data_IF_718309128673
#
_entry.id   IF_718309128673
#
_cell.length_a   1.000
_cell.length_b   1.000
_cell.length_c   1.000
_cell.angle_alpha   90.00
_cell.angle_beta   90.00
_cell.angle_gamma   90.00
#
_symmetry.space_group_name_H-M   'P 1'
#
loop_
_entity.id
_entity.type
_entity.pdbx_description
1 polymer ?
#
# COMPACT_ATOMS: atom_id res chain seq x y z
N UNK A 1 -10.22 9.12 22.53
CA UNK A 1 -10.58 9.14 20.89
C UNK A 1 -11.61 7.86 20.98
N UNK A 2 -12.54 7.81 20.26
CA UNK A 2 -13.37 7.08 20.08
C UNK A 2 -12.71 5.53 19.53
N UNK A 3 -13.69 4.41 19.23
CA UNK A 3 -13.26 3.05 18.23
C UNK A 3 -13.04 3.26 16.98
N UNK A 4 -13.94 4.30 16.24
CA UNK A 4 -14.07 4.88 14.86
C UNK A 4 -13.22 5.85 14.41
N UNK A 5 -12.42 6.35 15.68
CA UNK A 5 -11.20 7.52 15.22
C UNK A 5 -10.30 6.86 15.27
N UNK A 6 -9.70 6.14 15.94
CA UNK A 6 -9.01 5.22 16.05
C UNK A 6 -8.83 4.71 14.65
N UNK A 7 -9.28 3.75 14.61
CA UNK A 7 -9.63 2.84 13.28
C UNK A 7 -9.30 3.92 12.32
N UNK A 8 -10.25 4.96 11.68
CA UNK A 8 -10.30 6.13 10.98
C UNK A 8 -8.50 6.46 10.60
N UNK A 9 -7.77 6.76 11.84
CA UNK A 9 -6.64 7.25 11.43
C UNK A 9 -5.37 6.19 11.19
N UNK A 10 -6.18 4.98 11.47
CA UNK A 10 -4.96 3.46 11.03
C UNK A 10 -5.40 3.39 9.58
N UNK A 11 -6.23 3.52 8.91
CA UNK A 11 -6.72 3.78 7.92
C UNK A 11 -6.42 5.10 7.08
N UNK A 12 -5.77 5.94 7.41
CA UNK A 12 -5.34 7.23 6.58
C UNK A 12 -4.14 6.42 6.72
N UNK A 13 -3.31 6.32 7.66
CA UNK A 13 -1.82 5.51 7.83
C UNK A 13 -1.36 5.00 6.82
N UNK A 14 -2.68 3.75 6.56
CA UNK A 14 -2.25 2.77 5.58
C UNK A 14 -2.20 3.21 4.42
N UNK A 15 -3.29 4.17 3.94
CA UNK A 15 -3.66 4.85 2.57
C UNK A 15 -2.14 5.85 2.59
N UNK A 16 -2.09 6.45 3.33
CA UNK A 16 -0.78 7.82 3.28
C UNK A 16 0.72 6.44 3.09
N UNK A 17 1.35 5.93 3.27
CA UNK A 17 2.09 4.49 2.92
C UNK A 17 1.79 3.99 1.58
N UNK A 18 0.75 3.75 1.19
CA UNK A 18 0.51 3.16 -0.01
C UNK A 18 0.61 4.03 -1.10
N UNK A 19 0.49 5.28 -0.97
CA UNK A 19 0.08 6.93 -1.78
C UNK A 19 1.62 6.96 -1.98
N UNK A 20 2.61 7.08 -0.73
CA UNK A 20 3.95 7.23 -0.89
C UNK A 20 5.01 6.53 -1.39
N UNK A 21 4.53 5.36 -1.83
CA UNK A 21 4.79 3.95 -2.36
C UNK A 21 4.83 4.40 -3.90
N UNK A 22 3.98 4.81 -4.38
CA UNK A 22 3.80 5.06 -6.02
C UNK A 22 4.07 6.38 -6.46
N UNK A 23 5.46 6.71 -7.65
CA UNK A 23 5.97 7.54 -7.80
C UNK A 23 5.09 8.72 -9.03
N UNK A 24 4.26 8.56 -8.64
CA UNK A 24 3.69 9.06 -10.40
C UNK A 24 1.99 9.57 -10.08
N UNK A 25 1.76 10.13 -10.54
CA UNK A 25 -0.22 10.76 -10.31
C UNK A 25 -0.57 9.16 -10.68
N UNK A 26 -1.79 9.24 -9.50
CA UNK A 26 -2.65 8.17 -9.45
C UNK A 26 -4.01 8.66 -9.11
N UNK A 27 -5.27 8.01 -9.45
CA UNK A 27 -6.60 8.17 -9.39
C UNK A 27 -7.04 7.46 -8.19
N UNK A 28 -6.97 6.06 -8.34
CA UNK A 28 -7.62 4.92 -7.72
C UNK A 28 -6.67 3.70 -7.04
N UNK A 29 -6.78 3.51 -5.81
CA UNK A 29 -5.73 2.28 -5.11
C UNK A 29 -6.70 1.51 -4.68
N UNK A 30 -6.46 0.09 -5.13
CA UNK A 30 -7.06 -1.15 -4.74
C UNK A 30 -5.97 -1.87 -3.80
N UNK A 31 -6.17 -2.17 -2.84
CA UNK A 31 -5.71 -3.15 -1.70
C UNK A 31 -5.99 -4.28 -0.85
N UNK A 32 -5.25 -5.00 -0.88
CA UNK A 32 -6.10 -6.98 -0.30
C UNK A 32 -4.62 -6.75 0.74
N UNK A 33 -5.57 -7.16 1.68
CA UNK A 33 -4.22 -7.95 3.10
C UNK A 33 -4.86 -8.97 3.45
N UNK A 34 -4.14 -9.79 3.31
CA UNK A 34 -3.36 -11.28 3.77
C UNK A 34 -2.88 -11.68 5.10
N UNK A 35 -3.03 -11.49 6.44
CA UNK A 35 -2.43 -11.10 7.50
C UNK A 35 -2.54 -12.17 8.88
N UNK A 36 -1.94 -12.85 8.84
CA UNK A 36 -2.12 -13.95 9.86
C UNK A 36 -0.87 -13.76 11.11
N UNK A 37 -1.09 -15.02 11.99
CA UNK A 37 0.47 -14.71 13.11
C UNK A 37 1.63 -15.72 12.28
N UNK A 38 1.28 -15.98 11.38
CA UNK A 38 2.50 -17.14 10.36
C UNK A 38 2.72 -16.21 9.40
N UNK A 39 2.30 -15.16 8.75
CA UNK A 39 2.68 -14.57 7.84
C UNK A 39 1.95 -14.04 7.01
N UNK A 40 2.00 -13.52 5.88
CA UNK A 40 0.75 -12.91 5.06
C UNK A 40 1.73 -11.91 3.69
N UNK A 41 0.85 -11.81 2.97
CA UNK A 41 0.98 -10.97 1.76
C UNK A 41 0.17 -9.62 1.97
N UNK A 42 0.58 -8.40 1.68
CA UNK A 42 -0.31 -7.07 1.11
C UNK A 42 0.27 -6.80 0.13
N UNK A 43 -0.84 -6.68 -0.93
CA UNK A 43 -1.07 -6.80 -2.34
C UNK A 43 -1.93 -5.51 -2.85
N UNK A 44 -1.35 -4.69 -3.79
CA UNK A 44 -2.21 -3.36 -4.00
C UNK A 44 -2.00 -3.35 -6.01
N UNK A 45 -2.94 -2.87 -6.38
CA UNK A 45 -3.32 -2.04 -7.66
C UNK A 45 -3.50 -0.52 -7.43
N UNK A 46 -2.83 0.24 -8.45
CA UNK A 46 -3.12 1.70 -9.07
C UNK A 46 -3.82 1.72 -10.31
N UNK A 47 -4.90 3.02 -10.05
CA UNK A 47 -4.90 3.41 -11.63
C UNK A 47 -4.16 4.77 -11.63
N UNK A 48 -4.07 5.09 -13.27
CA UNK A 48 -3.02 6.34 -13.62
C UNK A 48 -4.56 7.45 -13.94
N UNK A 49 -4.14 8.78 -13.94
CA UNK A 49 -5.50 9.52 -14.64
C UNK A 49 -5.60 9.46 -15.79
N UNK A 50 -7.26 9.10 -15.89
CA UNK A 50 -7.80 8.48 -17.53
C UNK A 50 -7.61 7.49 -17.84
N UNK A 51 -7.59 6.42 -16.92
CA UNK A 51 -6.78 4.93 -17.49
C UNK A 51 -7.51 4.44 -16.26
N UNK A 52 -8.18 3.13 -17.05
CA UNK A 52 -8.99 2.07 -16.31
C UNK A 52 -7.80 1.12 -15.99
N UNK A 53 -6.79 1.07 -16.38
CA UNK A 53 -5.59 0.06 -16.52
C UNK A 53 -4.91 -0.30 -14.83
N UNK A 54 -4.75 -1.18 -14.79
CA UNK A 54 -4.53 -2.10 -13.30
C UNK A 54 -3.26 -2.15 -13.31
N UNK A 55 -2.30 -1.06 -12.67
CA UNK A 55 -0.59 -1.07 -12.16
C UNK A 55 -0.34 -2.16 -11.07
N UNK A 56 0.12 -2.76 -11.64
CA UNK A 56 0.61 -3.75 -10.26
C UNK A 56 1.99 -3.29 -9.51
N UNK A 57 1.68 -3.37 -7.99
CA UNK A 57 2.86 -2.88 -7.41
C UNK A 57 3.86 -3.42 -7.54
N UNK A 58 4.01 -4.60 -7.97
CA UNK A 58 5.46 -5.25 -7.41
C UNK A 58 6.48 -4.58 -9.27
N UNK A 59 5.69 -4.22 -10.22
CA UNK A 59 6.61 -3.53 -10.88
C UNK A 59 6.80 -1.92 -10.92
N UNK A 60 6.59 -1.47 -10.16
CA UNK A 60 6.97 -0.18 -9.11
C UNK A 60 8.52 0.30 -9.32
N UNK A 61 9.11 -0.45 -9.05
CA UNK A 61 10.93 -0.13 -8.72
C UNK A 61 11.46 -0.64 -10.58
N UNK A 62 10.84 -1.60 -11.40
CA UNK A 62 11.66 -1.11 -12.47
C UNK A 62 10.78 -0.56 -13.80
N UNK A 63 10.00 -0.13 -13.90
CA UNK A 63 9.08 0.73 -14.41
C UNK A 63 9.38 2.40 -14.17
N UNK A 64 9.53 2.69 -12.46
CA UNK A 64 10.18 3.85 -12.20
C UNK A 64 11.36 4.34 -11.78
N UNK A 65 12.38 3.31 -12.20
CA UNK A 65 13.55 2.85 -11.62
C UNK A 65 13.72 3.38 -9.76
N UNK A 66 12.20 3.07 -9.40
CA UNK A 66 12.89 2.91 -7.83
C UNK A 66 13.77 1.75 -7.26
N UNK A 67 14.57 1.93 -6.40
CA UNK A 67 15.32 1.11 -5.44
C UNK A 67 14.45 -0.12 -4.93
N UNK A 68 14.66 -1.53 -5.78
CA UNK A 68 14.25 -2.46 -5.11
C UNK A 68 14.05 -2.45 -3.04
N UNK A 69 14.82 -2.29 -2.54
CA UNK A 69 15.54 -1.99 -1.39
C UNK A 69 14.67 -0.99 -0.92
N UNK A 70 14.63 -0.13 -1.25
CA UNK A 70 13.53 0.68 -0.54
C UNK A 70 12.45 0.66 -0.78
N UNK A 71 11.87 -0.08 -1.96
CA UNK A 71 10.30 -0.70 -1.92
C UNK A 71 10.33 -1.59 -1.17
N UNK A 72 10.93 -2.77 -0.92
CA UNK A 72 10.99 -3.67 0.31
C UNK A 72 11.07 -3.08 1.84
N UNK A 73 11.37 -1.93 2.10
CA UNK A 73 11.34 -1.38 3.19
C UNK A 73 10.43 -0.90 3.42
N UNK A 74 9.37 -0.18 2.50
CA UNK A 74 8.07 0.49 2.23
C UNK A 74 7.17 -1.03 2.39
N UNK A 75 7.24 -1.83 1.62
CA UNK A 75 6.07 -2.37 1.47
C UNK A 75 5.99 -2.96 3.02
N UNK A 76 7.34 -3.43 3.63
CA UNK A 76 7.43 -3.77 5.04
C UNK A 76 6.37 -3.52 5.93
N UNK A 77 6.79 -2.12 6.10
CA UNK A 77 5.96 -1.12 6.54
C UNK A 77 4.55 -0.86 6.50
N UNK A 78 3.82 -0.92 5.08
CA UNK A 78 2.44 -1.26 4.98
C UNK A 78 2.11 -2.58 5.54
N UNK A 79 2.62 -3.54 5.10
CA UNK A 79 2.63 -4.68 6.10
C UNK A 79 2.49 -4.75 7.56
N UNK A 80 3.09 -4.33 8.29
CA UNK A 80 3.05 -3.90 9.70
C UNK A 80 1.81 -3.06 10.23
N UNK A 81 1.87 -2.08 9.15
CA UNK A 81 0.20 -1.37 9.47
C UNK A 81 -0.79 -1.96 9.11
N UNK A 82 -0.94 -3.12 8.56
CA UNK A 82 -2.38 -4.32 8.21
C UNK A 82 -2.09 -5.28 9.48
N UNK A 83 -1.06 -5.66 9.91
CA UNK A 83 -0.72 -6.75 10.97
C UNK A 83 -1.26 -5.72 12.20
N UNK A 84 -1.12 -4.64 12.43
CA UNK A 84 -1.74 -3.80 13.59
C UNK A 84 -3.38 -3.57 13.31
N UNK A 85 -3.60 -3.47 12.42
CA UNK A 85 -5.01 -3.12 11.95
C UNK A 85 -6.04 -4.52 12.45
N UNK A 86 -5.40 -5.76 12.09
CA UNK A 86 -5.74 -6.92 12.90
C UNK A 86 -6.21 -6.88 14.19
#
# INVERSE_FOLDING_TARGET
>A
MTFEEKLSQMYNEIANEISGMIPVEWEKVYTIAYVDDEGGEVVFNYTKPNSDDLNYYTYIPREYNVSEKVFYDLWTDLYRLFKKLR
#
